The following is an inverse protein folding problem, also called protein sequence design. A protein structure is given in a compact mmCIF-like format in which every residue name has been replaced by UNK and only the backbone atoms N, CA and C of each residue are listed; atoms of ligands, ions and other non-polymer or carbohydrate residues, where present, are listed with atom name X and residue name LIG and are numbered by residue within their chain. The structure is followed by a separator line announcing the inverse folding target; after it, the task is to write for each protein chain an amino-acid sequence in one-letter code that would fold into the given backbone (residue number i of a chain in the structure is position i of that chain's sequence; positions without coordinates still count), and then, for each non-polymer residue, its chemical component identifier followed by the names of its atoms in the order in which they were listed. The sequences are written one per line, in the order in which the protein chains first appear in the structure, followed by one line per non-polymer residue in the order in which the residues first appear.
data_IF_406040421450
#
_entry.id   IF_406040421450
#
_cell.length_a   1.000
_cell.length_b   1.000
_cell.length_c   1.000
_cell.angle_alpha   90.00
_cell.angle_beta   90.00
_cell.angle_gamma   90.00
#
_symmetry.space_group_name_H-M   'P 1'
#
loop_
_entity.id
_entity.type
_entity.pdbx_description
1 polymer ?
#
# COMPACT_ATOMS: atom_id res chain seq x y z
N UNK A 1 -3.33 6.52 -4.43
CA UNK A 1 -3.15 6.97 -2.90
C UNK A 1 -2.13 7.45 -2.54
N UNK A 2 -1.44 8.26 -2.21
CA UNK A 2 -0.20 8.50 -1.73
C UNK A 2 -0.49 8.39 -0.06
N UNK A 3 0.72 7.67 0.45
CA UNK A 3 0.64 7.44 2.02
C UNK A 3 2.25 8.20 1.85
N UNK A 4 1.86 8.52 3.58
CA UNK A 4 3.37 9.21 3.73
C UNK A 4 3.61 8.66 5.18
N UNK A 5 4.88 8.52 5.42
CA UNK A 5 5.31 7.50 6.32
C UNK A 5 6.69 6.77 6.28
N UNK A 6 7.51 7.20 7.26
CA UNK A 6 8.85 6.96 7.34
C UNK A 6 9.10 5.06 7.51
N UNK A 7 8.58 4.61 8.29
CA UNK A 7 8.77 3.07 8.36
C UNK A 7 9.58 2.98 8.70
N UNK A 8 10.21 3.32 10.16
CA UNK A 8 11.25 2.96 10.55
C UNK A 8 11.67 1.30 11.05
N UNK A 9 10.76 1.04 11.24
CA UNK A 9 10.61 -1.03 11.78
C UNK A 9 10.02 -1.30 10.77
N UNK A 10 10.21 -1.07 9.04
CA UNK A 10 10.18 -1.79 8.31
C UNK A 10 8.14 -1.99 8.11
N UNK A 11 7.45 -3.01 7.85
CA UNK A 11 5.96 -3.02 7.46
C UNK A 11 5.73 -3.30 8.91
N UNK A 12 6.12 -3.26 10.06
CA UNK A 12 5.72 -3.84 11.46
C UNK A 12 5.15 -5.56 11.63
N UNK A 13 5.52 -6.30 10.82
CA UNK A 13 5.12 -7.50 10.52
C UNK A 13 5.35 -8.27 9.29
N UNK A 14 6.52 -9.64 10.36
CA UNK A 14 7.53 -10.69 9.30
C UNK A 14 6.33 -10.93 8.30
N UNK A 15 5.13 -11.72 8.84
CA UNK A 15 4.24 -12.43 8.47
C UNK A 15 3.63 -11.76 7.18
N UNK A 16 3.44 -10.33 7.28
CA UNK A 16 3.12 -9.81 5.87
C UNK A 16 4.20 -9.78 4.83
N UNK A 17 5.40 -9.28 5.20
CA UNK A 17 6.53 -9.28 4.57
C UNK A 17 6.92 -11.13 4.11
N UNK A 18 6.70 -11.85 4.71
CA UNK A 18 7.01 -12.97 3.86
C UNK A 18 5.88 -13.31 3.21
N UNK A 19 4.53 -13.08 3.49
CA UNK A 19 3.86 -14.01 2.80
C UNK A 19 3.73 -13.12 1.41
N UNK A 20 3.86 -11.68 1.32
CA UNK A 20 4.21 -10.91 0.26
C UNK A 20 4.97 -11.39 -0.49
N UNK A 21 6.44 -11.56 0.01
CA UNK A 21 7.56 -11.99 -0.81
C UNK A 21 7.47 -13.47 -1.53
N UNK A 22 6.80 -14.24 -0.44
CA UNK A 22 6.43 -15.37 -0.95
C UNK A 22 5.37 -15.74 -2.37
N UNK A 23 4.61 -14.83 -2.04
CA UNK A 23 3.25 -15.13 -2.89
C UNK A 23 3.09 -13.95 -4.13
N UNK A 24 3.94 -13.25 -4.02
CA UNK A 24 3.77 -11.70 -4.79
C UNK A 24 2.77 -11.55 -5.39
N UNK A 25 1.11 -12.17 -5.44
CA UNK A 25 -0.01 -11.62 -6.14
C UNK A 25 -0.66 -11.29 -5.48
N UNK A 26 -1.86 -10.33 -5.01
CA UNK A 26 -3.20 -10.50 -4.91
C UNK A 26 -4.16 -12.13 -4.89
N UNK A 27 -4.17 -12.58 -6.10
CA UNK A 27 -4.84 -13.74 -6.07
C UNK A 27 -4.08 -14.80 -5.56
N UNK A 28 -2.83 -15.05 -5.71
CA UNK A 28 -1.85 -16.18 -5.01
C UNK A 28 -2.00 -15.85 -3.19
N UNK A 29 -1.51 -15.04 -2.45
CA UNK A 29 -2.27 -14.64 -1.43
C UNK A 29 -3.47 -14.75 -1.07
N UNK A 30 -4.34 -14.21 -1.47
CA UNK A 30 -5.81 -14.81 -1.34
C UNK A 30 -6.39 -16.55 -1.24
N UNK A 31 -5.71 -16.86 -2.27
CA UNK A 31 -5.90 -18.85 -2.17
C UNK A 31 -5.05 -19.55 -1.14
N UNK A 32 -3.82 -18.80 -1.07
CA UNK A 32 -3.02 -19.56 0.39
C UNK A 32 -4.05 -19.29 1.21
N UNK A 33 -4.62 -17.93 1.75
CA UNK A 33 -5.38 -17.78 3.12
C UNK A 33 -6.42 -18.58 3.05
N UNK A 34 -7.10 -18.75 2.25
CA UNK A 34 -8.32 -19.90 2.28
C UNK A 34 -7.95 -21.22 2.33
N UNK A 35 -6.73 -21.63 2.56
CA UNK A 35 -6.40 -23.38 2.95
C UNK A 35 -5.16 -23.08 3.96
N UNK A 36 -4.83 -22.04 4.55
CA UNK A 36 -3.56 -21.31 5.38
C UNK A 36 -3.82 -20.33 6.12
N UNK A 37 -4.98 -20.06 6.85
CA UNK A 37 -5.34 -19.16 7.82
C UNK A 37 -4.26 -18.91 9.06
N UNK A 38 -3.23 -17.52 8.88
CA UNK A 38 -2.44 -17.26 9.88
C UNK A 38 -2.50 -15.96 10.26
N UNK A 39 -2.32 -15.64 11.68
CA UNK A 39 -2.52 -14.22 12.28
C UNK A 39 -1.31 -13.91 11.63
N UNK A 40 -1.78 -12.06 11.10
CA UNK A 40 -1.37 -11.63 10.57
C UNK A 40 -1.19 -11.43 8.79
N UNK A 41 -1.24 -12.58 8.15
CA UNK A 41 -1.62 -12.72 7.17
C UNK A 41 -2.94 -12.24 6.30
N UNK A 42 -3.78 -11.98 7.06
CA UNK A 42 -5.23 -10.95 7.09
C UNK A 42 -5.09 -9.70 6.80
N UNK A 43 -3.78 -8.59 7.22
CA UNK A 43 -3.05 -8.09 7.04
C UNK A 43 -3.17 -7.95 5.05
N UNK A 44 -2.02 -8.76 5.13
CA UNK A 44 -1.71 -9.14 3.28
C UNK A 44 -2.94 -9.43 2.14
N UNK A 45 -3.90 -9.54 2.88
CA UNK A 45 -5.14 -9.75 2.14
C UNK A 45 -5.82 -8.89 1.86
N UNK A 46 -5.96 -7.70 3.14
CA UNK A 46 -6.41 -5.99 3.19
C UNK A 46 -5.50 -5.39 2.18
N UNK A 47 -4.33 -5.68 2.58
CA UNK A 47 -3.51 -4.70 1.14
C UNK A 47 -3.84 -5.18 -0.28
N UNK A 48 -4.04 -6.81 -0.72
CA UNK A 48 -4.43 -7.23 -2.07
C UNK A 48 -5.97 -6.57 -2.62
N UNK A 49 -6.65 -6.42 -1.74
CA UNK A 49 -8.27 -5.79 -1.76
C UNK A 49 -8.15 -4.58 -2.18
N UNK A 50 -7.46 -3.57 -1.41
CA UNK A 50 -6.94 -2.11 -1.64
C UNK A 50 -5.50 -1.83 -2.98
N UNK A 51 -5.02 -2.67 -2.89
CA UNK A 51 -4.01 -2.44 -4.35
C UNK A 51 -5.22 -2.88 -5.55
N UNK A 52 -5.76 -3.98 -5.64
CA UNK A 52 -6.77 -4.23 -7.00
C UNK A 52 -7.83 -3.05 -7.11
N UNK A 53 -8.06 -1.96 -6.41
CA UNK A 53 -9.23 -0.95 -6.69
C UNK A 53 -8.04 0.72 -6.82
N UNK A 54 -7.05 0.96 -6.57
CA UNK A 54 -5.74 1.39 -6.60
C UNK A 54 -4.62 2.06 -6.39
N UNK A 55 -3.67 2.26 -7.11
CA UNK A 55 -2.28 2.43 -6.82
C UNK A 55 -1.93 3.34 -5.42
N UNK A 56 -1.27 2.23 -5.22
CA UNK A 56 -0.87 2.85 -3.78
C UNK A 56 1.10 3.10 -3.91
N UNK A 57 1.36 4.22 -3.93
CA UNK A 57 2.46 5.17 -3.79
C UNK A 57 2.64 5.99 -2.26
N UNK A 58 4.04 5.19 -1.75
CA UNK A 58 4.28 5.12 -0.44
C UNK A 58 6.04 6.37 -0.49
N UNK A 59 5.55 7.48 0.29
CA UNK A 59 6.63 8.23 0.55
C UNK A 59 7.09 8.01 1.54
N UNK A 60 8.48 7.22 1.52
CA UNK A 60 8.92 6.38 2.99
C UNK A 60 10.35 6.35 2.37
N UNK A 61 11.31 5.94 3.45
CA UNK A 61 12.62 5.43 3.60
C UNK A 61 12.79 4.22 3.61
N UNK A 62 11.72 3.10 3.83
CA UNK A 62 11.35 1.92 3.75
C UNK A 62 12.36 1.31 2.16
N UNK A 63 12.58 0.25 2.52
CA UNK A 63 13.39 -0.52 1.43
C UNK A 63 12.72 -0.62 0.00
N UNK A 64 12.72 -0.33 -1.47
CA UNK A 64 12.18 -0.11 -2.26
C UNK A 64 11.56 -1.81 -3.09
N UNK A 65 12.29 -2.46 -2.76
CA UNK A 65 12.00 -4.04 -2.94
C UNK A 65 10.98 -4.71 -1.98
N UNK A 66 11.52 -4.25 -0.65
CA UNK A 66 10.53 -4.69 0.24
C UNK A 66 8.92 -4.34 0.05
N UNK A 67 8.92 -2.62 -0.01
CA UNK A 67 7.81 -2.12 -0.69
C UNK A 67 6.76 -2.67 -1.93
N UNK A 68 7.63 -3.22 -3.16
CA UNK A 68 7.54 -3.56 -4.16
C UNK A 68 6.49 -4.89 -3.78
N UNK A 69 7.35 -5.73 -2.93
CA UNK A 69 7.14 -7.08 -2.51
C UNK A 69 5.62 -7.05 -1.96
N UNK A 70 5.14 -5.91 -0.89
CA UNK A 70 3.93 -5.36 -0.12
C UNK A 70 2.86 -4.91 -1.45
N UNK A 71 3.40 -5.21 -2.53
CA UNK A 71 2.52 -3.83 -3.59
C UNK A 71 2.42 -2.84 -3.65
N UNK A 72 2.85 -1.91 -2.96
CA UNK A 72 3.23 -0.54 -3.44
C UNK A 72 4.64 0.01 -3.43
N UNK A 73 4.42 1.28 -4.26
CA UNK A 73 5.34 1.86 -4.85
C UNK A 73 5.81 2.79 -3.98
N UNK A 74 7.37 2.82 -3.77
CA UNK A 74 7.97 3.55 -2.87
C UNK A 74 8.72 4.87 -3.60
N UNK A 75 8.56 5.77 -2.80
CA UNK A 75 9.18 7.15 -3.41
C UNK A 75 10.25 7.73 -2.40
N UNK A 76 11.13 8.62 -2.56
CA UNK A 76 11.61 9.00 -1.44
C UNK A 76 10.59 10.75 -0.98
N UNK A 77 10.22 11.69 -2.19
CA UNK A 77 9.79 12.17 -1.91
C UNK A 77 8.02 12.37 -2.13
N UNK A 78 7.46 13.52 -1.51
CA UNK A 78 6.27 13.95 -2.13
C UNK A 78 5.81 14.50 -3.18
N UNK A 79 7.01 15.02 -4.10
CA UNK A 79 7.25 15.36 -5.45
C UNK A 79 7.66 14.19 -6.69
N UNK A 80 8.24 13.29 -6.04
CA UNK A 80 8.15 12.06 -7.00
C UNK A 80 7.01 11.29 -7.04
N UNK A 81 6.53 11.26 -5.32
CA UNK A 81 4.86 10.45 -5.69
C UNK A 81 3.88 11.13 -6.30
N UNK A 82 3.84 12.19 -6.23
CA UNK A 82 2.82 13.09 -7.08
C UNK A 82 3.10 13.23 -8.52
N UNK A 83 4.47 13.07 -9.42
CA UNK A 83 4.87 12.92 -10.44
C UNK A 83 4.38 11.21 -10.55
N UNK A 84 4.57 10.57 -10.29
CA UNK A 84 4.13 8.89 -10.30
C UNK A 84 2.42 8.61 -10.35
N UNK A 85 2.08 9.73 -9.43
CA UNK A 85 0.43 9.49 -9.79
C UNK A 85 -0.14 9.80 -10.87
N UNK A 86 0.36 11.32 -11.26
CA UNK A 86 -0.05 12.16 -12.63
C UNK A 86 0.38 11.01 -14.26
N UNK A 87 1.42 10.08 -14.19
CA UNK A 87 1.42 9.32 -14.71
C UNK A 87 0.07 8.53 -14.98
N UNK A 88 -0.64 8.18 -14.01
CA UNK A 88 -1.19 7.53 -14.12
C UNK A 88 -3.36 8.11 -13.99
N UNK A 89 -3.37 9.08 -13.48
CA UNK A 89 -4.54 10.21 -13.32
C UNK A 89 -4.51 11.17 -14.34
N UNK A 90 -3.20 11.50 -15.08
CA UNK A 90 -3.12 12.57 -15.88
C UNK A 90 -2.82 14.55 -14.83
N UNK A 91 -2.90 15.57 -15.06
CA UNK A 91 -2.66 16.34 -15.08
C UNK A 91 -3.92 17.56 -14.10
N UNK A 92 -4.89 16.74 -14.53
CA UNK A 92 -6.34 17.68 -13.94
C UNK A 92 -7.14 16.57 -12.99
N UNK A 93 -6.85 16.55 -11.84
CA UNK A 93 -7.16 16.14 -10.37
C UNK A 93 -7.34 17.44 -9.14
N UNK A 94 -8.25 16.96 -8.56
CA UNK A 94 -8.09 17.45 -7.14
C UNK A 94 -7.24 16.50 -5.87
N UNK A 95 -6.71 17.07 -5.27
CA UNK A 95 -6.13 16.70 -3.81
C UNK A 95 -6.74 16.59 -2.72
N UNK A 96 -7.09 15.49 -1.96
CA UNK A 96 -7.89 15.24 -0.62
C UNK A 96 -6.38 15.03 0.05
N UNK A 97 -6.53 16.00 1.13
CA UNK A 97 -5.12 16.33 2.41
C UNK A 97 -5.95 15.57 3.68
N UNK A 98 -5.46 14.87 3.77
CA UNK A 98 -5.50 14.39 5.21
C UNK A 98 -4.66 13.74 5.87
N UNK A 99 -4.16 14.83 7.01
CA UNK A 99 -2.72 14.80 7.90
C UNK A 99 -3.09 13.64 9.17
N UNK A 100 -4.45 12.95 9.02
CA UNK A 100 -3.97 12.21 10.37
C UNK A 100 -5.27 10.89 9.57
N UNK A 101 -4.36 10.47 8.57
CA UNK A 101 -5.09 9.74 7.36
C UNK A 101 -5.69 8.48 8.12
N UNK A 102 -5.10 7.67 9.19
CA UNK A 102 -5.40 6.48 10.05
C UNK A 102 -6.46 6.85 11.16
N UNK A 103 -7.11 8.06 11.10
CA UNK A 103 -7.91 8.59 12.16
C UNK A 103 -9.34 9.26 11.10
N UNK A 104 -8.86 9.47 9.89
CA UNK A 104 -9.65 10.31 9.19
C UNK A 104 -10.23 8.84 8.17
N UNK A 105 -12.26 9.13 8.34
CA UNK A 105 -12.53 8.77 7.00
C UNK A 105 -13.49 9.54 6.09
N UNK A 106 -13.04 9.49 4.96
CA UNK A 106 -13.59 10.50 4.23
C UNK A 106 -15.07 10.25 3.63
N UNK A 107 -16.11 10.89 3.74
CA UNK A 107 -17.72 10.40 3.55
C UNK A 107 -17.82 11.28 2.26
N UNK A 108 -18.42 10.79 1.42
CA UNK A 108 -19.47 11.18 0.83
C UNK A 108 -20.42 11.80 1.07
N UNK A 109 -20.92 13.57 0.68
CA UNK A 109 -21.83 13.30 0.66
C UNK A 109 -23.22 12.89 -0.01
N UNK A 110 -24.60 12.81 0.99
CA UNK A 110 -25.33 12.39 0.57
C UNK A 110 -26.53 12.71 -0.75
#
# INVERSE_FOLDING_TARGET
VIIIGECEEGSGSKVLEETCKRLGTADAIKADLEKHFEIGANKAFAVTRLTKKAKFILVSSLDKELAHDMLFEAVPTVEEALAEAEKVIGNDYNIILMPEGSLTVPLLPA
#
